data_IF_877474594238
#
_entry.id   IF_877474594238
#
_cell.length_a   1.000
_cell.length_b   1.000
_cell.length_c   1.000
_cell.angle_alpha   90.00
_cell.angle_beta   90.00
_cell.angle_gamma   90.00
#
_symmetry.space_group_name_H-M   'P 1'
#
loop_
_entity.id
_entity.type
_entity.pdbx_description
1 polymer ?
#
# COMPACT_ATOMS: atom_id res chain seq x y z
N UNK A 1 61.10 -8.42 -61.55
CA UNK A 1 60.95 -7.22 -61.85
C UNK A 1 59.35 -7.00 -61.68
N UNK A 2 59.23 -6.17 -60.50
CA UNK A 2 57.89 -5.91 -59.70
C UNK A 2 56.77 -5.44 -60.74
N UNK A 3 56.25 -5.86 -59.93
CA UNK A 3 54.42 -4.92 -60.37
C UNK A 3 52.99 -5.70 -59.65
N UNK A 4 52.27 -4.46 -58.78
CA UNK A 4 51.47 -4.89 -58.14
C UNK A 4 49.96 -4.71 -58.54
N UNK A 5 49.16 -6.04 -58.26
CA UNK A 5 47.55 -5.74 -58.19
C UNK A 5 47.36 -6.30 -56.34
N UNK A 6 46.56 -5.54 -55.91
CA UNK A 6 45.53 -5.28 -54.83
C UNK A 6 44.76 -6.07 -54.97
N UNK A 7 44.70 -6.93 -54.70
CA UNK A 7 42.77 -7.76 -54.20
C UNK A 7 42.33 -7.45 -52.94
N UNK A 8 41.14 -6.70 -52.99
CA UNK A 8 40.64 -6.53 -51.88
C UNK A 8 40.32 -8.01 -51.74
N UNK A 9 39.96 -8.69 -50.31
CA UNK A 9 39.24 -9.34 -50.10
C UNK A 9 38.17 -9.28 -49.01
N UNK A 10 36.92 -8.55 -49.09
CA UNK A 10 36.03 -8.65 -48.44
C UNK A 10 35.94 -9.63 -47.00
N UNK A 11 35.94 -9.30 -45.63
CA UNK A 11 35.87 -10.02 -44.50
C UNK A 11 34.50 -9.88 -43.69
N UNK A 12 33.86 -11.61 -44.52
CA UNK A 12 32.72 -11.24 -43.60
C UNK A 12 32.60 -11.37 -42.08
N UNK A 13 32.41 -10.55 -41.36
CA UNK A 13 32.31 -10.66 -39.66
C UNK A 13 31.07 -11.18 -39.60
N UNK A 14 30.62 -12.29 -39.60
CA UNK A 14 29.69 -13.05 -38.82
C UNK A 14 29.73 -12.55 -37.33
N UNK A 15 28.72 -11.71 -36.55
CA UNK A 15 28.14 -11.37 -35.49
C UNK A 15 27.62 -12.43 -35.12
N UNK A 16 28.21 -13.40 -34.27
CA UNK A 16 27.35 -14.24 -33.79
C UNK A 16 26.47 -13.12 -32.72
N UNK A 17 25.54 -12.76 -32.79
CA UNK A 17 24.76 -12.48 -31.39
C UNK A 17 24.12 -13.18 -30.03
N UNK A 18 25.22 -13.72 -29.17
CA UNK A 18 25.24 -14.13 -27.81
C UNK A 18 23.70 -13.50 -27.51
N UNK A 19 22.57 -13.79 -28.04
CA UNK A 19 21.02 -13.64 -27.07
C UNK A 19 21.50 -14.40 -25.66
N UNK A 20 21.83 -13.66 -24.64
CA UNK A 20 21.45 -13.72 -22.91
C UNK A 20 20.21 -14.18 -23.13
N UNK A 21 19.70 -15.19 -22.61
CA UNK A 21 18.10 -16.22 -22.09
C UNK A 21 17.33 -14.61 -21.44
N UNK A 22 16.52 -13.79 -22.10
CA UNK A 22 15.58 -13.20 -21.46
C UNK A 22 14.64 -14.01 -20.29
N UNK A 23 15.20 -14.10 -19.30
CA UNK A 23 14.84 -14.88 -18.02
C UNK A 23 13.15 -14.29 -17.60
N UNK A 24 12.27 -14.50 -19.03
CA UNK A 24 10.60 -14.27 -18.63
C UNK A 24 10.86 -14.09 -16.86
N UNK A 25 10.51 -13.37 -16.01
CA UNK A 25 10.62 -13.16 -14.96
C UNK A 25 9.62 -13.65 -14.61
N UNK A 26 8.89 -14.53 -14.22
CA UNK A 26 7.39 -15.20 -13.51
C UNK A 26 6.88 -13.55 -12.75
N UNK A 27 5.31 -14.09 -12.73
CA UNK A 27 4.56 -12.91 -12.75
C UNK A 27 4.78 -13.08 -10.94
N UNK A 28 4.61 -12.40 -10.23
CA UNK A 28 4.79 -12.63 -8.50
C UNK A 28 3.32 -13.54 -8.33
N UNK A 29 3.28 -13.93 -6.89
CA UNK A 29 1.88 -14.35 -6.48
C UNK A 29 0.87 -13.79 -7.10
N UNK A 30 -0.17 -13.85 -7.19
CA UNK A 30 -1.71 -13.55 -7.82
C UNK A 30 -1.39 -12.76 -8.30
N UNK A 31 -0.30 -12.03 -9.50
CA UNK A 31 -0.31 -10.99 -9.57
C UNK A 31 -1.17 -11.03 -11.45
N UNK A 32 -2.41 -10.55 -10.96
CA UNK A 32 -3.13 -10.24 -12.22
C UNK A 32 -2.77 -9.55 -13.61
N UNK A 33 -3.47 -10.60 -14.60
CA UNK A 33 -2.28 -10.32 -16.16
C UNK A 33 -2.38 -9.31 -16.53
N UNK A 34 -1.78 -8.62 -17.42
CA UNK A 34 -1.63 -7.44 -18.10
C UNK A 34 -1.55 -5.68 -17.83
N UNK A 35 -2.53 -5.53 -17.41
CA UNK A 35 -3.09 -3.95 -17.37
C UNK A 35 -4.12 -3.94 -15.94
N UNK A 36 -4.38 -5.18 -15.54
CA UNK A 36 -5.34 -5.52 -14.57
C UNK A 36 -4.98 -5.25 -13.24
N UNK A 37 -5.70 -4.44 -12.80
CA UNK A 37 -5.69 -3.86 -11.15
C UNK A 37 -6.89 -4.55 -9.87
N UNK A 38 -6.32 -5.01 -8.60
CA UNK A 38 -7.36 -5.41 -7.89
C UNK A 38 -7.47 -4.13 -7.29
N UNK A 39 -8.95 -4.33 -7.13
CA UNK A 39 -9.92 -2.36 -6.62
C UNK A 39 -10.17 -3.56 -5.11
N UNK A 40 -9.62 -2.34 -4.40
CA UNK A 40 -9.82 -3.13 -2.65
C UNK A 40 -10.02 -2.31 -2.06
N UNK A 41 -10.64 -2.53 -0.88
CA UNK A 41 -10.61 -1.33 0.67
C UNK A 41 -10.72 -2.43 2.03
N UNK A 42 -9.95 -1.68 2.80
CA UNK A 42 -10.23 -1.71 4.01
C UNK A 42 -11.84 -1.25 4.67
N UNK A 43 -12.40 -2.53 5.51
CA UNK A 43 -13.77 -2.02 5.94
C UNK A 43 -13.63 -2.10 7.38
N UNK A 44 -14.12 -1.78 8.31
CA UNK A 44 -14.67 -1.70 9.40
C UNK A 44 -15.44 -2.71 9.67
N UNK A 45 -15.92 -3.40 11.47
CA UNK A 45 -16.55 -4.49 11.31
C UNK A 45 -16.63 -6.20 10.40
N UNK A 46 -15.32 -6.32 10.07
CA UNK A 46 -14.83 -7.45 8.88
C UNK A 46 -15.06 -8.65 10.26
N UNK A 47 -14.67 -8.61 11.35
CA UNK A 47 -14.80 -9.62 12.16
C UNK A 47 -16.77 -10.46 12.45
N UNK A 48 -17.68 -9.67 11.69
CA UNK A 48 -18.84 -10.00 11.81
C UNK A 48 -19.02 -9.93 10.83
N UNK A 49 -20.38 -11.09 10.38
CA UNK A 49 -20.80 -11.48 9.13
C UNK A 49 -22.25 -10.08 8.79
N UNK A 50 -22.77 -9.71 10.04
CA UNK A 50 -23.68 -8.81 9.31
C UNK A 50 -23.25 -7.26 9.38
N UNK A 51 -22.20 -6.98 9.86
CA UNK A 51 -21.08 -6.08 9.77
C UNK A 51 -20.47 -5.85 8.31
N UNK A 52 -19.86 -6.99 8.29
CA UNK A 52 -19.13 -7.07 6.75
C UNK A 52 -20.00 -7.02 5.64
N UNK A 53 -21.40 -7.66 5.63
CA UNK A 53 -21.85 -7.28 4.43
C UNK A 53 -22.62 -5.65 4.57
N UNK A 54 -23.18 -5.29 5.49
CA UNK A 54 -23.56 -3.83 5.57
C UNK A 54 -22.44 -2.97 5.31
N UNK A 55 -21.30 -3.03 5.44
CA UNK A 55 -20.13 -2.30 4.68
C UNK A 55 -20.00 -2.70 3.48
N UNK A 56 -20.27 -3.57 3.23
CA UNK A 56 -19.28 -4.14 1.37
C UNK A 56 -20.90 -3.44 0.63
N UNK A 57 -22.19 -3.28 1.08
CA UNK A 57 -23.30 -3.04 0.71
C UNK A 57 -23.14 -1.03 0.48
N UNK A 58 -22.86 -0.96 1.60
CA UNK A 58 -22.56 1.05 1.23
C UNK A 58 -21.50 0.98 0.81
N UNK A 59 -20.14 0.28 0.50
CA UNK A 59 -19.03 0.31 -0.04
C UNK A 59 -19.09 0.54 -1.79
N UNK A 60 -19.48 -0.97 -2.11
CA UNK A 60 -19.92 -1.21 -3.26
C UNK A 60 -21.08 -0.32 -3.52
N UNK A 61 -22.07 0.30 -3.28
CA UNK A 61 -23.12 1.08 -3.49
C UNK A 61 -22.32 2.49 -3.67
N UNK A 62 -21.49 3.16 -3.16
CA UNK A 62 -20.21 4.13 -3.35
C UNK A 62 -19.44 3.97 -4.22
N UNK A 63 -18.95 3.32 -4.69
CA UNK A 63 -17.87 2.95 -5.71
C UNK A 63 -18.47 2.41 -6.88
N UNK A 64 -19.37 1.95 -6.66
CA UNK A 64 -20.08 1.16 -8.28
C UNK A 64 -19.71 0.06 -9.04
N UNK A 65 -18.86 -0.85 -8.24
CA UNK A 65 -18.13 -1.83 -8.39
C UNK A 65 -18.26 -2.33 -7.14
N UNK A 66 -17.85 -4.25 -7.47
CA UNK A 66 -17.62 -4.95 -5.67
C UNK A 66 -15.79 -4.84 -5.68
N UNK A 67 -15.76 -5.29 -4.55
CA UNK A 67 -14.24 -5.08 -3.88
C UNK A 67 -14.07 -6.70 -4.23
N UNK A 68 -12.55 -6.66 -5.23
CA UNK A 68 -11.97 -7.87 -5.53
C UNK A 68 -10.56 -8.34 -4.17
N UNK A 69 -10.77 -7.32 -3.52
CA UNK A 69 -10.15 -7.09 -1.90
C UNK A 69 -10.17 -6.84 -0.97
N UNK A 70 -10.67 -7.54 0.01
CA UNK A 70 -11.32 -6.81 1.60
C UNK A 70 -9.70 -6.88 2.70
N UNK A 71 -9.32 -6.02 2.66
CA UNK A 71 -8.82 -5.69 3.97
C UNK A 71 -9.09 -5.36 5.04
N UNK A 72 -8.43 -6.51 6.10
CA UNK A 72 -8.37 -6.57 7.74
C UNK A 72 -7.16 -6.63 8.55
N UNK A 73 -7.26 -5.90 9.56
CA UNK A 73 -6.48 -6.09 10.47
C UNK A 73 -6.32 -7.08 11.59
N UNK A 74 -5.37 -8.07 11.59
CA UNK A 74 -5.07 -8.86 12.74
C UNK A 74 -4.27 -8.76 13.61
N UNK A 75 -3.70 -9.48 14.73
CA UNK A 75 -2.62 -8.84 16.00
C UNK A 75 -2.29 -10.29 17.06
N UNK A 76 -1.38 -10.08 17.00
CA UNK A 76 -0.67 -10.93 18.12
C UNK A 76 -1.56 -11.02 19.50
N UNK A 77 -1.59 -10.00 19.86
CA UNK A 77 -3.00 -10.08 21.03
C UNK A 77 -3.67 -8.56 20.82
N UNK A 78 -4.96 -8.87 21.21
CA UNK A 78 -6.08 -7.78 21.39
C UNK A 78 -6.55 -7.74 22.44
N UNK A 79 -6.83 -6.26 23.54
CA UNK A 79 -6.87 -5.95 24.65
C UNK A 79 -6.00 -6.64 25.72
N UNK A 80 -4.73 -7.56 25.32
CA UNK A 80 -3.89 -8.10 26.35
C UNK A 80 -3.84 -9.40 26.14
N UNK A 81 -5.21 -10.00 25.50
CA UNK A 81 -5.11 -11.18 25.72
C UNK A 81 -4.14 -11.90 24.16
N UNK A 82 -3.59 -12.81 23.92
CA UNK A 82 -2.97 -13.28 22.55
C UNK A 82 -4.35 -14.23 21.86
N UNK A 83 -3.64 -14.19 20.51
CA UNK A 83 -5.15 -14.46 19.22
C UNK A 83 -4.21 -15.58 18.91
N UNK A 84 -5.29 -16.45 18.86
CA UNK A 84 -4.85 -17.46 17.95
C UNK A 84 -5.78 -17.90 16.34
N UNK A 85 -4.53 -18.09 15.91
CA UNK A 85 -5.42 -18.23 14.14
C UNK A 85 -6.37 -18.78 14.06
N UNK A 86 -6.76 -20.35 14.03
CA UNK A 86 -7.65 -21.05 14.29
C UNK A 86 -8.88 -20.61 15.47
N UNK A 87 -9.02 -19.73 15.83
CA UNK A 87 -10.06 -19.16 16.96
C UNK A 87 -11.01 -18.18 16.27
N UNK A 88 -9.80 -16.78 15.86
CA UNK A 88 -10.15 -15.48 15.51
C UNK A 88 -9.67 -15.36 13.73
N UNK A 89 -8.88 -15.88 13.33
CA UNK A 89 -8.58 -15.41 11.95
C UNK A 89 -9.34 -16.22 11.17
N UNK A 90 -8.93 -17.66 11.03
CA UNK A 90 -9.77 -18.63 9.87
C UNK A 90 -11.37 -17.88 9.70
N UNK A 91 -11.83 -17.68 10.42
CA UNK A 91 -13.43 -17.64 10.55
C UNK A 91 -13.45 -16.11 9.47
N UNK A 92 -12.51 -14.85 9.71
CA UNK A 92 -12.25 -14.37 8.88
C UNK A 92 -12.10 -14.63 7.35
N UNK A 93 -10.65 -15.10 7.24
CA UNK A 93 -10.49 -15.61 5.61
C UNK A 93 -11.86 -15.99 5.14
N UNK A 94 -12.57 -17.18 6.19
CA UNK A 94 -13.73 -17.47 5.54
C UNK A 94 -14.92 -16.94 5.43
N UNK A 95 -14.96 -15.71 6.18
CA UNK A 95 -16.28 -14.89 5.45
C UNK A 95 -15.86 -13.70 4.45
N UNK A 96 -14.61 -13.56 3.89
CA UNK A 96 -14.13 -12.78 2.95
C UNK A 96 -14.29 -13.47 1.98
N UNK A 97 -13.86 -14.87 1.60
CA UNK A 97 -14.19 -15.32 0.89
C UNK A 97 -15.31 -15.81 0.27
N UNK A 98 -16.35 -16.34 0.77
CA UNK A 98 -17.34 -16.15 0.39
C UNK A 98 -18.13 -15.26 0.00
N UNK A 99 -17.65 -13.75 0.30
CA UNK A 99 -17.91 -12.51 -0.96
C UNK A 99 -17.04 -12.71 -2.15
N UNK A 100 -16.55 -13.36 -2.51
CA UNK A 100 -15.87 -13.53 -3.81
C UNK A 100 -14.35 -12.54 -3.62
N UNK A 101 -14.05 -12.13 -2.74
CA UNK A 101 -13.14 -11.62 -2.44
C UNK A 101 -11.58 -12.02 -1.82
N UNK A 102 -10.43 -11.56 -2.56
CA UNK A 102 -9.63 -11.90 -1.91
C UNK A 102 -8.78 -11.26 -0.28
N UNK A 103 -8.38 -11.93 0.54
CA UNK A 103 -7.70 -11.18 1.84
C UNK A 103 -6.46 -10.21 1.67
N UNK A 104 -6.50 -9.68 1.89
CA UNK A 104 -4.92 -9.07 2.77
C UNK A 104 -5.43 -8.49 4.27
N UNK A 105 -4.71 -9.45 4.63
CA UNK A 105 -4.22 -9.41 6.06
C UNK A 105 -2.92 -8.05 6.75
N UNK A 106 -3.77 -7.16 7.26
CA UNK A 106 -2.39 -6.24 7.93
C UNK A 106 -2.19 -6.95 9.21
N UNK A 107 -1.94 -7.59 9.57
CA UNK A 107 -1.05 -8.44 10.39
C UNK A 107 -0.33 -7.13 11.35
N UNK A 108 -0.31 -7.54 12.53
CA UNK A 108 0.48 -6.49 13.38
C UNK A 108 1.63 -7.65 14.55
N UNK A 109 2.22 -7.45 15.13
CA UNK A 109 3.13 -8.47 15.98
C UNK A 109 2.84 -7.74 17.69
N UNK A 110 2.22 -6.43 17.61
CA UNK A 110 2.13 -5.14 18.74
C UNK A 110 0.20 -5.93 18.60
N UNK A 111 -0.21 -5.64 20.35
CA UNK A 111 -1.39 -5.24 20.57
C UNK A 111 -2.28 -4.13 19.96
N UNK A 112 -3.34 -3.98 19.21
CA UNK A 112 -3.94 -2.93 18.99
C UNK A 112 -4.45 -1.84 19.56
N UNK A 113 -4.34 -2.47 21.42
CA UNK A 113 -4.25 -1.54 22.74
C UNK A 113 -3.03 -1.64 22.76
N UNK A 114 -1.80 -1.58 22.19
CA UNK A 114 -0.95 -1.30 22.97
C UNK A 114 -0.67 -0.27 24.13
N UNK A 115 -1.05 0.91 23.55
CA UNK A 115 -0.69 2.03 24.52
C UNK A 115 -1.16 2.15 26.09
N UNK A 116 -2.34 1.10 26.22
CA UNK A 116 -2.53 0.63 27.36
C UNK A 116 -1.96 -0.97 27.85
N UNK A 117 -1.82 -1.52 27.02
CA UNK A 117 -1.50 -3.22 27.42
C UNK A 117 0.12 -3.38 27.22
N UNK A 118 0.81 -2.85 26.70
CA UNK A 118 2.37 -2.97 26.05
C UNK A 118 2.72 -3.98 25.92
N UNK A 119 1.44 -4.84 25.56
CA UNK A 119 1.69 -5.87 24.93
C UNK A 119 2.18 -6.27 23.53
N UNK A 120 3.09 -6.60 23.10
CA UNK A 120 3.32 -6.95 21.60
C UNK A 120 4.60 -8.62 21.41
N UNK A 121 4.30 -9.31 20.57
CA UNK A 121 5.04 -10.12 20.29
C UNK A 121 6.63 -9.67 19.89
N UNK A 122 7.90 -9.23 20.62
CA UNK A 122 9.02 -8.95 20.50
C UNK A 122 9.47 -9.36 19.61
N UNK A 123 10.20 -8.38 18.35
CA UNK A 123 10.99 -8.88 17.19
C UNK A 123 11.87 -8.82 17.52
N UNK A 124 12.72 -9.16 18.54
CA UNK A 124 14.75 -9.95 18.45
C UNK A 124 14.08 -11.56 18.93
N UNK A 125 12.43 -11.80 19.87
CA UNK A 125 12.29 -13.28 20.26
C UNK A 125 11.45 -13.65 18.86
N UNK A 126 10.87 -12.94 18.36
CA UNK A 126 10.27 -13.75 16.86
C UNK A 126 11.73 -14.04 16.29
N UNK A 127 12.71 -13.64 15.81
CA UNK A 127 13.96 -13.42 15.01
C UNK A 127 14.69 -14.50 15.65
N UNK A 128 14.66 -14.84 17.34
CA UNK A 128 15.35 -15.85 17.95
C UNK A 128 14.64 -17.31 17.90
N UNK A 129 13.42 -17.25 17.36
CA UNK A 129 12.64 -18.27 17.21
C UNK A 129 11.49 -18.87 18.52
N UNK A 130 11.51 -17.70 19.49
CA UNK A 130 10.27 -17.77 20.17
C UNK A 130 9.13 -17.73 20.29
N UNK A 131 9.03 -17.61 18.81
CA UNK A 131 7.35 -17.47 18.48
C UNK A 131 7.02 -18.36 17.68
N UNK A 132 8.42 -19.47 16.96
CA UNK A 132 8.08 -20.31 15.44
C UNK A 132 6.55 -21.07 16.21
N UNK A 133 6.22 -21.87 16.96
CA UNK A 133 5.26 -22.24 17.38
C UNK A 133 3.97 -21.56 17.09
N UNK A 134 3.51 -20.16 17.27
CA UNK A 134 2.73 -19.31 16.80
C UNK A 134 2.73 -19.00 15.55
N UNK A 135 3.38 -18.59 15.11
CA UNK A 135 3.91 -18.95 13.66
C UNK A 135 3.75 -20.40 12.53
N UNK A 136 4.10 -21.02 13.19
CA UNK A 136 3.81 -22.35 12.37
C UNK A 136 1.88 -22.84 12.42
N UNK A 137 1.41 -22.77 13.69
CA UNK A 137 0.03 -22.64 13.59
C UNK A 137 -0.68 -21.62 12.65
N UNK A 138 0.02 -20.02 12.50
CA UNK A 138 -0.81 -19.22 11.33
C UNK A 138 -0.50 -19.73 10.30
N UNK A 139 0.81 -20.76 10.05
CA UNK A 139 0.90 -20.61 8.88
C UNK A 139 0.27 -22.03 8.39
N UNK A 140 -0.58 -22.83 8.93
CA UNK A 140 -0.73 -24.00 8.83
C UNK A 140 -2.62 -23.60 8.73
N UNK A 141 -2.82 -22.50 9.16
CA UNK A 141 -4.35 -22.07 9.22
C UNK A 141 -4.44 -21.83 7.69
N UNK A 142 -3.38 -20.88 7.27
CA UNK A 142 -3.16 -20.25 5.93
C UNK A 142 -2.98 -21.26 4.93
N UNK A 143 -2.32 -22.19 5.30
CA UNK A 143 -2.20 -23.36 4.27
C UNK A 143 -3.51 -24.08 3.63
N UNK A 144 -4.58 -24.26 5.09
CA UNK A 144 -5.68 -25.44 5.11
C UNK A 144 -6.82 -24.49 4.10
N UNK A 145 -6.58 -23.42 4.54
CA UNK A 145 -7.62 -22.00 3.46
C UNK A 145 -7.47 -22.36 2.16
N UNK A 146 -6.69 -23.11 1.92
CA UNK A 146 -6.61 -23.18 0.03
C UNK A 146 -7.01 -22.25 -0.83
N UNK A 147 -6.81 -21.05 -0.37
CA UNK A 147 -7.20 -19.43 -1.59
C UNK A 147 -6.29 -18.85 -1.81
N UNK A 148 -6.12 -17.93 -1.99
CA UNK A 148 -4.94 -16.86 -1.99
C UNK A 148 -5.23 -16.30 -0.56
N UNK A 149 -4.05 -15.56 -0.02
CA UNK A 149 -4.12 -14.47 0.88
C UNK A 149 -2.95 -13.62 0.72
N UNK A 150 -3.07 -12.30 0.77
CA UNK A 150 -2.34 -11.52 1.13
C UNK A 150 -1.75 -11.08 2.16
N UNK A 151 -0.68 -10.84 3.03
CA UNK A 151 -0.20 -10.91 4.24
C UNK A 151 1.13 -9.54 4.14
N UNK A 152 0.72 -8.85 4.53
CA UNK A 152 1.56 -7.47 5.24
C UNK A 152 1.70 -7.54 6.65
N UNK A 153 2.98 -7.66 6.99
CA UNK A 153 3.19 -7.95 8.28
C UNK A 153 3.52 -6.68 8.69
N UNK A 154 3.34 -6.10 10.42
CA UNK A 154 3.70 -4.65 10.83
C UNK A 154 4.10 -3.45 9.72
N UNK A 155 3.34 -3.14 9.03
CA UNK A 155 3.11 -2.26 8.14
C UNK A 155 3.95 -0.71 8.55
N UNK A 156 4.11 0.38 7.85
CA UNK A 156 4.37 1.62 8.16
C UNK A 156 5.36 1.19 9.37
N UNK A 157 6.67 0.25 9.56
CA UNK A 157 7.43 0.26 9.93
C UNK A 157 8.67 0.90 9.83
N UNK A 158 8.62 2.23 8.78
CA UNK A 158 9.69 3.27 8.71
C UNK A 158 9.05 4.43 9.17
N UNK A 159 7.36 4.60 9.64
CA UNK A 159 7.01 5.73 10.65
C UNK A 159 7.81 5.80 12.21
N UNK A 160 7.02 6.27 12.91
CA UNK A 160 7.62 6.27 14.69
C UNK A 160 6.59 6.53 15.51
N UNK A 161 5.20 5.82 14.82
CA UNK A 161 4.13 5.43 15.72
C UNK A 161 3.78 3.79 16.08
N UNK A 162 4.49 3.01 15.70
CA UNK A 162 4.33 1.81 16.08
C UNK A 162 5.43 1.08 16.65
N UNK A 163 5.63 0.47 18.05
CA UNK A 163 6.27 0.01 18.90
C UNK A 163 7.00 -1.04 18.43
N UNK A 164 6.98 -1.85 16.79
CA UNK A 164 8.11 -2.23 16.36
C UNK A 164 8.81 -1.32 15.08
N UNK A 165 8.44 -0.12 15.04
CA UNK A 165 9.97 0.83 14.29
C UNK A 165 10.97 0.82 15.32
N UNK A 166 12.00 1.26 14.88
CA UNK A 166 13.56 1.78 15.62
C UNK A 166 12.70 3.18 15.42
N UNK A 167 12.09 3.88 15.28
CA UNK A 167 11.97 4.96 15.68
C UNK A 167 11.14 5.69 16.41
N UNK A 168 9.95 4.47 17.13
CA UNK A 168 8.76 4.80 18.09
C UNK A 168 9.73 4.63 19.65
N UNK A 169 9.59 5.46 20.06
CA UNK A 169 10.05 6.43 21.46
C UNK A 169 10.19 4.84 22.31
N UNK A 170 12.05 4.48 22.82
CA UNK A 170 11.86 3.26 23.83
C UNK A 170 11.54 2.31 23.20
N UNK A 171 11.80 2.02 21.89
CA UNK A 171 11.77 0.71 21.31
C UNK A 171 12.59 -0.42 21.52
N UNK A 172 13.69 -0.01 21.55
CA UNK A 172 14.79 -0.97 21.72
C UNK A 172 15.17 -1.85 20.94
N UNK A 173 14.58 -1.76 19.48
CA UNK A 173 14.22 -2.30 18.36
C UNK A 173 15.32 -1.71 16.72
N UNK A 174 16.11 -2.06 16.27
CA UNK A 174 16.72 -1.44 14.87
C UNK A 174 15.68 -2.08 13.69
N UNK A 175 15.85 -1.83 12.76
CA UNK A 175 15.64 -2.42 11.43
C UNK A 175 16.14 -3.74 11.11
N UNK A 176 17.14 -3.72 11.63
CA UNK A 176 17.51 -5.18 11.48
C UNK A 176 16.74 -5.92 11.84
N UNK A 177 16.63 -5.88 13.05
CA UNK A 177 15.61 -6.67 13.86
C UNK A 177 14.42 -6.91 13.20
N UNK A 178 13.58 -6.00 12.91
CA UNK A 178 12.55 -5.90 11.67
C UNK A 178 12.44 -7.20 10.90
N UNK A 179 13.98 -6.81 10.12
CA UNK A 179 14.47 -7.77 8.90
C UNK A 179 14.38 -8.83 9.21
N UNK A 180 15.16 -9.11 10.24
CA UNK A 180 15.57 -10.76 11.06
C UNK A 180 14.13 -11.31 11.51
N UNK A 181 13.38 -10.64 11.87
CA UNK A 181 11.85 -11.55 12.14
C UNK A 181 10.54 -11.41 11.46
N UNK A 182 11.08 -10.80 10.28
CA UNK A 182 9.95 -10.60 8.84
C UNK A 182 10.63 -12.33 8.14
N UNK A 183 12.38 -12.51 7.97
CA UNK A 183 12.51 -13.32 7.03
C UNK A 183 12.24 -14.83 8.37
N UNK A 184 12.27 -14.41 9.41
CA UNK A 184 12.20 -15.55 10.42
C UNK A 184 10.35 -16.14 9.67
N UNK A 185 9.35 -15.44 9.82
CA UNK A 185 7.95 -15.42 9.79
C UNK A 185 7.59 -15.78 8.24
N UNK A 186 8.66 -15.57 7.40
CA UNK A 186 7.99 -15.73 5.96
C UNK A 186 8.90 -16.87 5.72
N UNK A 187 10.00 -17.20 6.26
CA UNK A 187 10.52 -19.16 6.10
C UNK A 187 9.05 -19.82 7.36
N UNK A 188 8.86 -19.35 8.08
CA UNK A 188 8.29 -20.76 8.74
C UNK A 188 6.87 -21.01 7.82
N UNK A 189 6.10 -20.07 7.18
CA UNK A 189 5.02 -20.21 6.29
C UNK A 189 5.50 -20.76 4.97
N UNK A 190 6.62 -20.78 4.69
CA UNK A 190 6.87 -21.77 3.09
C UNK A 190 7.26 -22.53 4.03
N UNK A 191 8.03 -22.95 4.66
CA UNK A 191 8.55 -24.68 5.48
C UNK A 191 7.23 -25.27 5.86
N UNK A 192 6.48 -24.81 5.89
CA UNK A 192 5.18 -25.10 6.57
C UNK A 192 4.15 -25.45 5.58
N UNK A 193 4.97 -24.99 3.90
CA UNK A 193 3.73 -24.79 2.59
C UNK A 193 2.53 -24.16 2.13
N UNK A 194 2.64 -22.96 3.26
CA UNK A 194 1.47 -22.42 2.83
C UNK A 194 2.15 -21.05 1.98
N UNK A 195 1.58 -22.04 0.37
CA UNK A 195 2.15 -21.27 -0.53
C UNK A 195 1.17 -20.57 -1.25
N UNK A 196 0.24 -20.40 -0.48
CA UNK A 196 -1.16 -19.79 -1.02
C UNK A 196 -1.23 -18.35 -0.18
N UNK A 197 0.14 -17.74 0.30
CA UNK A 197 0.17 -16.76 0.97
C UNK A 197 1.00 -15.92 0.09
N UNK A 198 0.90 -14.81 -0.04
CA UNK A 198 1.79 -13.72 -0.46
C UNK A 198 1.89 -12.82 0.13
N UNK A 199 3.38 -12.58 0.69
CA UNK A 199 3.74 -11.89 1.52
C UNK A 199 3.79 -9.98 0.94
N UNK A 200 3.51 -8.92 1.73
CA UNK A 200 3.22 -7.54 1.03
C UNK A 200 4.47 -6.71 1.66
N UNK A 201 5.36 -6.63 1.92
CA UNK A 201 6.13 -5.20 2.68
C UNK A 201 5.63 -3.71 2.13
N UNK A 202 5.35 -3.27 3.46
CA UNK A 202 3.89 -2.11 3.19
C UNK A 202 4.54 -0.87 4.10
N UNK A 203 5.77 -0.33 3.83
CA UNK A 203 6.23 1.11 4.16
C UNK A 203 5.38 2.05 4.09
N UNK A 204 5.20 2.91 5.55
CA UNK A 204 4.64 4.90 5.01
C UNK A 204 5.38 5.34 3.99
N UNK A 205 4.43 6.16 2.79
CA UNK A 205 5.04 7.03 1.99
C UNK A 205 4.80 8.58 2.21
N UNK A 206 6.06 9.56 2.20
CA UNK A 206 6.65 9.32 2.38
C UNK A 206 7.85 8.83 3.88
N UNK A 207 9.02 8.34 4.07
CA UNK A 207 9.74 7.98 5.24
C UNK A 207 9.55 9.30 6.43
N UNK A 208 9.30 8.58 7.49
CA UNK A 208 9.23 9.86 8.30
C UNK A 208 9.87 9.43 9.54
N UNK A 209 9.69 8.52 9.87
CA UNK A 209 11.06 8.11 11.23
C UNK A 209 12.76 8.26 11.04
N UNK A 210 13.12 8.84 10.49
CA UNK A 210 14.31 8.82 10.02
C UNK A 210 15.26 8.20 9.55
N UNK A 211 14.81 6.74 9.70
CA UNK A 211 15.13 5.44 9.23
C UNK A 211 15.00 5.41 7.96
N UNK A 212 15.51 5.40 6.61
CA UNK A 212 15.00 4.72 5.16
C UNK A 212 14.01 3.72 5.13
N UNK A 213 12.87 3.62 4.56
CA UNK A 213 12.19 2.42 4.35
C UNK A 213 13.41 1.08 3.73
N UNK A 214 14.04 1.32 2.81
CA UNK A 214 15.42 0.64 2.51
C UNK A 214 15.95 -0.11 3.47
N UNK A 215 16.14 0.13 4.89
CA UNK A 215 16.97 -0.57 5.66
C UNK A 215 15.91 -1.67 6.54
N UNK A 216 14.39 -1.51 6.18
CA UNK A 216 13.69 -2.18 6.66
C UNK A 216 13.48 -3.38 5.22
N UNK A 217 13.85 -3.28 4.31
CA UNK A 217 13.70 -4.18 2.99
C UNK A 217 14.15 -5.86 3.51
N UNK A 218 13.34 -6.69 3.59
CA UNK A 218 14.18 -8.14 4.18
C UNK A 218 14.23 -8.81 2.99
N UNK A 219 14.65 -8.17 1.50
CA UNK A 219 15.16 -9.00 0.54
C UNK A 219 13.97 -9.61 -0.52
N UNK A 220 14.62 -9.26 -2.01
CA UNK A 220 13.71 -10.26 -2.79
C UNK A 220 13.13 -11.31 -3.03
N UNK A 221 14.02 -12.30 -2.08
CA UNK A 221 13.68 -14.12 -1.58
C UNK A 221 12.11 -13.86 -0.54
N UNK A 222 12.15 -13.00 0.34
CA UNK A 222 11.12 -12.72 1.58
C UNK A 222 9.65 -11.96 1.13
N UNK A 223 9.67 -11.22 -0.01
CA UNK A 223 8.99 -9.91 -0.50
C UNK A 223 8.32 -10.75 -1.64
N UNK A 224 7.07 -10.60 -1.80
CA UNK A 224 6.29 -11.34 -3.17
C UNK A 224 5.72 -9.80 -3.94
N UNK A 225 5.33 -8.74 -2.94
CA UNK A 225 5.14 -7.37 -3.08
C UNK A 225 4.96 -5.94 -2.33
N UNK A 226 5.20 -4.89 -2.83
CA UNK A 226 5.56 -3.94 -2.35
C UNK A 226 4.54 -3.50 -2.41
N UNK A 227 4.24 -3.16 -1.09
CA UNK A 227 3.19 -2.16 -0.19
C UNK A 227 3.70 -0.68 -0.24
N UNK A 228 2.43 -0.08 0.02
CA UNK A 228 2.28 1.26 0.50
C UNK A 228 0.95 1.63 1.29
N UNK A 229 1.44 2.28 2.54
CA UNK A 229 0.51 3.38 2.69
C UNK A 229 0.52 4.86 2.63
N UNK A 230 -0.39 5.54 1.58
CA UNK A 230 -0.55 6.44 1.29
C UNK A 230 -1.53 7.45 1.06
N UNK A 231 -1.42 8.52 1.84
CA UNK A 231 -2.69 9.83 1.87
C UNK A 231 -2.48 11.02 1.56
N UNK A 232 -3.91 11.56 1.15
CA UNK A 232 -3.68 13.06 0.70
C UNK A 232 -3.17 14.11 1.66
N UNK A 233 -2.32 13.43 2.63
CA UNK A 233 -1.37 14.55 3.18
C UNK A 233 -0.24 14.86 2.52
N UNK A 234 0.02 14.11 1.31
CA UNK A 234 1.35 14.07 0.58
C UNK A 234 0.49 14.37 -1.08
N UNK A 235 1.98 14.93 -1.69
CA UNK A 235 1.43 14.93 -2.98
C UNK A 235 2.26 13.78 -3.94
N UNK A 236 1.30 13.42 -4.88
CA UNK A 236 1.42 11.92 -5.48
C UNK A 236 3.06 11.77 -6.15
N UNK A 237 3.77 12.19 -5.63
CA UNK A 237 5.25 12.08 -6.22
C UNK A 237 5.94 11.26 -4.61
N UNK A 238 5.25 11.64 -3.36
CA UNK A 238 6.17 10.86 -2.50
C UNK A 238 6.34 9.26 -2.75
N UNK A 239 5.74 8.25 -3.52
CA UNK A 239 6.04 7.30 -3.81
C UNK A 239 7.17 7.23 -4.83
N UNK A 240 7.58 8.34 -5.89
CA UNK A 240 8.54 8.17 -6.84
C UNK A 240 9.56 7.09 -6.44
N UNK A 241 9.95 7.42 -5.64
CA UNK A 241 11.70 7.00 -4.56
C UNK A 241 11.16 5.59 -4.85
N UNK A 242 10.49 4.93 -4.07
CA UNK A 242 9.73 3.53 -3.29
C UNK A 242 9.66 3.18 -4.92
N UNK A 243 8.74 3.64 -5.78
CA UNK A 243 8.13 2.77 -7.20
C UNK A 243 9.64 2.83 -7.94
N UNK A 244 9.97 3.35 -8.31
CA UNK A 244 11.77 3.30 -8.74
C UNK A 244 12.72 2.43 -8.33
N UNK A 245 12.78 2.19 -7.20
CA UNK A 245 13.69 1.03 -6.48
C UNK A 245 13.36 -0.28 -6.80
N UNK A 246 12.05 -0.75 -6.57
CA UNK A 246 11.44 -1.76 -6.61
C UNK A 246 10.69 -2.14 -7.59
N UNK A 247 9.80 -1.51 -8.44
CA UNK A 247 9.04 -1.32 -10.23
C UNK A 247 9.87 -2.05 -10.54
N UNK A 248 10.71 -2.08 -10.85
CA UNK A 248 12.14 -3.42 -12.22
C UNK A 248 11.39 -5.03 -11.37
N UNK A 249 11.24 -5.35 -10.30
CA UNK A 249 11.46 -6.44 -9.71
C UNK A 249 10.24 -6.98 -8.94
N UNK A 250 9.03 -6.14 -8.47
CA UNK A 250 8.18 -6.63 -7.77
C UNK A 250 6.73 -5.78 -8.39
N UNK A 251 5.56 -6.37 -8.10
CA UNK A 251 4.29 -5.18 -8.11
C UNK A 251 4.50 -4.70 -7.14
N UNK A 252 3.23 -3.80 -7.64
CA UNK A 252 3.14 -2.79 -6.59
C UNK A 252 1.23 -3.07 -5.77
N UNK A 253 1.50 -2.99 -4.85
CA UNK A 253 -0.23 -2.60 -3.88
C UNK A 253 0.08 -1.52 -2.95
N UNK A 254 -0.92 -0.66 -3.11
CA UNK A 254 -1.17 0.71 -2.27
C UNK A 254 -2.50 -0.27 -1.16
N UNK A 255 -1.29 -0.58 -0.31
CA UNK A 255 -2.26 -1.23 1.12
C UNK A 255 -2.87 -0.75 1.87
N UNK A 256 -2.99 0.80 1.71
CA UNK A 256 -3.83 2.20 2.07
C UNK A 256 -3.96 3.08 1.52
N UNK A 257 -5.09 3.43 1.21
CA UNK A 257 -4.71 5.12 0.73
C UNK A 257 -5.90 5.28 0.82
N UNK A 258 -6.16 7.30 0.93
CA UNK A 258 -7.47 7.36 1.54
C UNK A 258 -7.10 9.23 1.04
N UNK A 259 -8.19 9.73 1.10
CA UNK A 259 -8.23 11.01 1.04
C UNK A 259 -9.31 11.51 2.21
N UNK A 260 -8.84 12.63 2.71
CA UNK A 260 -9.30 13.28 3.96
C UNK A 260 -9.25 14.97 3.81
N UNK A 261 -10.09 15.87 4.15
CA UNK A 261 -9.42 17.39 4.24
C UNK A 261 -8.67 17.51 5.59
N UNK A 262 -8.88 16.85 6.67
CA UNK A 262 -8.38 16.94 7.77
C UNK A 262 -6.83 17.06 7.63
N UNK A 263 -6.11 16.26 6.32
CA UNK A 263 -5.03 16.22 6.09
C UNK A 263 -4.33 17.40 5.34
N UNK A 264 -5.37 17.87 4.60
CA UNK A 264 -4.38 19.30 3.98
C UNK A 264 -3.39 19.91 4.69
N UNK A 265 -3.53 19.99 6.55
CA UNK A 265 -2.89 20.71 6.84
C UNK A 265 -1.20 20.03 7.06
N UNK A 266 -1.17 18.98 6.09
CA UNK A 266 0.58 18.44 6.23
C UNK A 266 0.63 18.22 4.16
N UNK A 267 -0.42 18.96 3.92
CA UNK A 267 0.05 19.42 2.21
C UNK A 267 -0.55 21.12 1.84
N UNK A 268 0.45 21.88 1.69
CA UNK A 268 0.09 22.91 2.01
C UNK A 268 -0.92 23.51 0.79
N UNK A 269 -0.40 22.33 -0.57
CA UNK A 269 -0.81 22.58 -2.15
C UNK A 269 -1.90 21.66 -2.16
N UNK A 270 -2.56 21.07 -1.30
CA UNK A 270 -3.47 19.88 -1.42
C UNK A 270 -4.65 20.65 -2.26
N UNK A 271 -4.85 19.92 -3.14
CA UNK A 271 -5.96 20.13 -4.14
C UNK A 271 -7.17 20.07 -3.95
N UNK A 272 -7.42 19.82 -3.37
CA UNK A 272 -8.84 19.26 -2.70
C UNK A 272 -9.26 17.55 -3.42
N UNK A 273 -10.22 16.72 -2.52
CA UNK A 273 -10.33 15.28 -2.66
C UNK A 273 -10.33 14.71 -4.09
N UNK A 274 -11.24 15.68 -4.60
CA UNK A 274 -11.86 15.16 -5.96
C UNK A 274 -10.59 14.93 -6.51
N UNK A 275 -9.43 16.01 -6.48
CA UNK A 275 -8.74 16.47 -7.92
C UNK A 275 -7.56 15.67 -7.09
N UNK A 276 -7.27 15.65 -6.13
CA UNK A 276 -5.91 14.44 -5.55
C UNK A 276 -6.49 12.88 -5.92
N UNK A 277 -7.88 12.38 -6.16
CA UNK A 277 -7.92 11.35 -6.31
C UNK A 277 -7.65 11.09 -7.74
N UNK A 278 -8.02 12.19 -8.78
CA UNK A 278 -8.08 12.17 -9.83
C UNK A 278 -6.45 12.11 -10.20
N UNK A 279 -5.73 12.73 -10.24
CA UNK A 279 -3.60 12.60 -9.77
C UNK A 279 -3.59 11.67 -9.43
N UNK A 280 -4.15 10.81 -8.31
CA UNK A 280 -3.76 9.61 -7.94
C UNK A 280 -3.70 8.62 -9.31
N UNK A 281 -5.45 8.73 -9.86
CA UNK A 281 -5.49 7.55 -10.82
C UNK A 281 -5.11 7.52 -11.86
N UNK A 282 -4.94 9.15 -12.16
CA UNK A 282 -3.55 9.07 -13.99
C UNK A 282 -2.54 8.65 -13.48
N UNK A 283 -1.83 9.20 -12.10
CA UNK A 283 0.00 8.59 -11.97
C UNK A 283 -0.29 6.77 -11.94
N UNK A 284 -1.65 5.81 -11.55
CA UNK A 284 -1.21 4.69 -12.00
C UNK A 284 -1.55 4.65 -12.62
N UNK A 285 -1.75 5.28 -14.24
CA UNK A 285 -1.89 4.62 -15.25
C UNK A 285 -0.17 5.24 -16.32
N UNK A 286 -0.02 6.51 -16.23
CA UNK A 286 1.38 7.29 -16.66
C UNK A 286 2.86 7.23 -16.15
N UNK A 287 2.70 6.80 -14.43
CA UNK A 287 4.20 6.95 -13.72
C UNK A 287 3.89 5.77 -12.69
N UNK A 288 2.64 5.15 -12.41
CA UNK A 288 2.62 3.46 -11.61
C UNK A 288 2.16 2.60 -12.78
N UNK A 289 2.51 2.22 -13.61
CA UNK A 289 1.43 1.03 -14.32
C UNK A 289 2.06 -0.87 -13.55
N UNK A 290 3.29 -0.93 -12.27
CA UNK A 290 3.58 -1.89 -11.84
C UNK A 290 2.36 -1.75 -10.50
N UNK A 291 1.97 -0.99 -10.19
CA UNK A 291 0.66 -0.84 -8.90
C UNK A 291 -0.48 -2.06 -10.29
N UNK A 292 -0.70 -3.28 -9.43
CA UNK A 292 -1.27 -4.13 -9.50
C UNK A 292 -2.50 -3.84 -8.22
N UNK A 293 -2.46 -3.22 -7.23
CA UNK A 293 -3.67 -3.43 -6.76
C UNK A 293 -3.80 -2.08 -5.57
N UNK A 294 -4.90 -1.80 -5.13
CA UNK A 294 -5.40 -0.74 -4.73
C UNK A 294 -6.40 -1.15 -3.26
N UNK A 295 -6.15 -0.59 -2.05
CA UNK A 295 -6.94 -0.64 -1.15
C UNK A 295 -7.08 0.40 -0.56
N UNK A 296 -8.51 1.35 -0.79
CA UNK A 296 -8.99 2.37 0.41
C UNK A 296 -9.05 2.63 1.61
N UNK A 297 -8.66 2.65 2.31
CA UNK A 297 -8.85 2.88 3.83
C UNK A 297 -10.19 3.51 3.70
N UNK A 298 -11.21 2.28 4.72
CA UNK A 298 -12.45 2.98 4.41
C UNK A 298 -13.23 3.08 6.20
N UNK A 299 -12.61 3.79 6.19
CA UNK A 299 -12.46 4.26 8.27
C UNK A 299 -12.93 5.45 8.64
N UNK A 300 -14.14 5.58 9.63
CA UNK A 300 -14.12 7.27 9.88
C UNK A 300 -12.81 7.01 11.35
N UNK A 301 -11.87 7.93 11.20
CA UNK A 301 -11.04 8.03 12.29
C UNK A 301 -11.45 9.80 12.62
N UNK A 302 -12.29 10.25 12.65
CA UNK A 302 -12.72 11.93 13.45
C UNK A 302 -12.47 11.83 15.34
N UNK A 303 -11.56 12.78 15.22
CA UNK A 303 -11.45 12.75 16.32
C UNK A 303 -9.44 12.69 16.84
N UNK A 304 -9.40 11.84 15.68
CA UNK A 304 -7.68 11.12 15.75
C UNK A 304 -7.01 11.69 14.90
N UNK A 305 -7.35 11.46 13.68
CA UNK A 305 -6.54 11.60 12.12
C UNK A 305 -7.51 12.38 11.05
N UNK A 306 -8.23 11.76 10.61
CA UNK A 306 -9.20 12.07 9.66
C UNK A 306 -10.34 11.26 9.23
N UNK A 307 -11.91 11.55 8.54
CA UNK A 307 -12.86 10.48 7.90
C UNK A 307 -12.29 10.05 6.89
N UNK A 308 -12.19 9.11 6.71
CA UNK A 308 -11.83 8.61 4.97
C UNK A 308 -13.03 7.55 4.70
N UNK A 309 -14.08 7.62 5.07
CA UNK A 309 -15.20 7.02 4.46
C UNK A 309 -15.29 7.40 2.88
N UNK A 310 -15.52 6.84 1.87
CA UNK A 310 -15.29 7.39 0.46
C UNK A 310 -16.84 7.90 0.70
N UNK A 311 -18.03 7.21 1.12
CA UNK A 311 -19.30 8.19 1.06
C UNK A 311 -19.51 9.67 1.93
N UNK A 312 -18.35 9.76 2.45
CA UNK A 312 -18.75 11.05 3.16
C UNK A 312 -18.52 12.84 2.43
N UNK A 313 -17.87 12.23 1.23
CA UNK A 313 -18.03 13.35 0.61
C UNK A 313 -18.72 13.23 -1.39
N UNK A 314 -19.54 13.52 -1.94
CA UNK A 314 -20.66 12.58 -2.69
C UNK A 314 -19.85 12.28 -4.03
N UNK A 315 -18.92 14.25 -3.90
CA UNK A 315 -17.97 14.17 -5.22
C UNK A 315 -16.79 13.29 -5.45
N UNK A 316 -16.33 13.09 -4.44
CA UNK A 316 -15.07 12.38 -3.97
C UNK A 316 -15.48 10.55 -4.59
N UNK A 317 -16.89 10.00 -3.63
CA UNK A 317 -17.41 8.77 -4.00
C UNK A 317 -17.49 8.78 -5.67
N UNK A 318 -18.28 9.73 -6.47
CA UNK A 318 -18.58 9.98 -7.78
C UNK A 318 -17.02 9.88 -8.70
N UNK A 319 -15.84 10.44 -7.98
CA UNK A 319 -14.75 10.88 -9.22
C UNK A 319 -14.25 9.43 -8.98
N UNK A 320 -14.43 8.33 -7.93
CA UNK A 320 -13.87 7.58 -7.58
C UNK A 320 -14.07 6.27 -8.31
N UNK A 321 -15.60 6.23 -8.11
CA UNK A 321 -16.79 5.24 -8.89
C UNK A 321 -16.26 5.18 -10.24
N UNK A 322 -16.63 7.00 -11.13
CA UNK A 322 -15.80 6.53 -12.48
C UNK A 322 -14.38 6.21 -13.18
N UNK A 323 -13.11 6.96 -12.14
CA UNK A 323 -11.85 6.19 -12.39
C UNK A 323 -12.02 4.43 -12.12
N UNK A 324 -12.62 3.86 -11.19
CA UNK A 324 -12.20 2.17 -11.05
C UNK A 324 -13.48 1.84 -11.99
N UNK A 325 -14.46 2.71 -13.04
CA UNK A 325 -15.33 1.84 -13.79
C UNK A 325 -14.63 1.43 -15.07
N UNK A 326 -13.29 1.64 -15.29
CA UNK A 326 -12.76 1.65 -16.31
C UNK A 326 -12.06 -0.38 -15.97
N UNK A 327 -12.65 -0.86 -17.28
CA UNK A 327 -11.77 -2.54 -17.54
C UNK A 327 -10.54 -3.07 -17.00
N UNK A 328 -9.61 -2.02 -16.66
CA UNK A 328 -8.67 -2.51 -15.86
C UNK A 328 -8.66 -2.88 -14.28
N UNK A 329 -10.08 -2.01 -13.65
CA UNK A 329 -10.11 -2.74 -12.50
C UNK A 329 -10.94 -3.69 -12.41
N UNK A 330 -10.66 -4.74 -12.00
CA UNK A 330 -11.66 -6.25 -11.42
C UNK A 330 -12.41 -6.08 -10.79
N UNK A 331 -13.29 -6.71 -10.89
CA UNK A 331 -14.38 -7.01 -9.51
C UNK A 331 -14.72 -8.32 -9.32
N UNK A 332 -14.06 -9.59 -9.85
CA UNK A 332 -13.73 -10.70 -9.86
C UNK A 332 -12.26 -11.36 -10.12
N UNK A 333 -11.35 -11.74 -8.62
CA UNK A 333 -10.03 -12.00 -8.56
C UNK A 333 -10.25 -13.40 -9.23
N UNK A 334 -9.85 -13.69 -10.81
CA UNK A 334 -9.66 -14.97 -10.81
C UNK A 334 -8.10 -15.20 -10.58
N UNK A 335 -8.04 -16.31 -9.47
CA UNK A 335 -6.67 -16.41 -9.25
C UNK A 335 -6.74 -17.49 -8.94
N UNK A 336 -5.92 -18.64 -10.16
CA UNK A 336 -5.72 -20.03 -10.03
C UNK A 336 -4.13 -20.08 -8.84
N UNK A 337 -4.58 -20.94 -7.71
CA UNK A 337 -4.07 -21.53 -6.94
C UNK A 337 -3.28 -22.31 -7.32
N UNK A 338 -1.96 -22.59 -8.02
CA UNK A 338 -1.35 -23.96 -8.51
C UNK A 338 -1.83 -24.44 -9.95
N UNK A 339 -1.62 -23.77 -11.09
CA UNK A 339 -0.79 -24.03 -12.61
C UNK A 339 0.02 -23.60 -12.90
N UNK A 340 0.94 -24.35 -13.36
CA UNK A 340 2.04 -24.11 -14.01
C UNK A 340 1.65 -23.65 -15.92
N UNK A 341 0.83 -22.21 -15.63
CA UNK A 341 0.03 -22.19 -17.07
C UNK A 341 1.20 -21.04 -17.63
N UNK A 342 1.80 -21.75 -18.46
CA UNK A 342 2.60 -21.60 -19.69
C UNK A 342 2.18 -20.73 -20.62
N UNK A 343 1.25 -19.41 -20.13
CA UNK A 343 1.39 -18.10 -20.66
C UNK A 343 2.22 -17.10 -20.48
N UNK A 344 2.71 -17.13 -21.59
CA UNK A 344 4.08 -16.27 -22.23
C UNK A 344 3.52 -14.49 -21.89
N UNK A 345 4.07 -13.97 -21.14
CA UNK A 345 3.37 -12.24 -20.92
C UNK A 345 4.87 -11.72 -21.03
N UNK A 346 5.55 -11.42 -22.54
CA UNK A 346 6.14 -10.55 -22.57
C UNK A 346 5.80 -9.41 -21.95
N UNK A 347 6.45 -8.49 -21.27
CA UNK A 347 6.79 -7.06 -20.78
C UNK A 347 6.09 -6.11 -21.71
N UNK A 348 4.87 -5.10 -21.05
CA UNK A 348 3.96 -4.28 -21.78
C UNK A 348 4.85 -2.94 -20.93
N UNK A 349 6.15 -2.85 -21.47
CA UNK A 349 6.93 -1.44 -20.85
C UNK A 349 6.71 -0.65 -22.25
N UNK A 350 5.30 -0.56 -22.66
CA UNK A 350 4.72 0.32 -23.71
C UNK A 350 3.85 0.81 -23.13
N UNK A 351 3.52 2.23 -22.89
CA UNK A 351 1.76 3.09 -22.38
C UNK A 351 1.06 2.88 -23.80
N UNK A 352 0.12 2.50 -23.77
CA UNK A 352 -1.30 2.59 -24.39
C UNK A 352 -1.21 3.82 -25.23
N UNK A 353 -1.21 3.49 -26.66
CA UNK A 353 -1.52 4.95 -27.53
C UNK A 353 -2.49 5.73 -27.33
N UNK A 354 -2.92 5.92 -26.79
CA UNK A 354 -4.29 6.44 -26.05
C UNK A 354 -3.80 8.14 -25.12
N UNK A 355 -2.64 7.55 -24.19
CA UNK A 355 -1.91 8.06 -23.10
C UNK A 355 -1.26 9.40 -23.87
N UNK A 356 -0.27 9.25 -25.15
CA UNK A 356 0.29 9.72 -25.56
C UNK A 356 -0.59 11.37 -26.00
N UNK A 357 -2.12 11.19 -26.18
CA UNK A 357 -2.94 12.24 -26.64
C UNK A 357 -3.32 13.28 -25.80
N UNK A 358 -2.87 12.78 -24.59
CA UNK A 358 -3.06 13.87 -23.09
C UNK A 358 -2.34 14.81 -23.00
N UNK A 359 -1.08 14.85 -23.38
CA UNK A 359 0.49 15.27 -23.18
C UNK A 359 0.11 16.61 -24.47
N UNK A 360 -0.75 17.23 -24.80
CA UNK A 360 -0.41 18.41 -25.91
C UNK A 360 -1.84 19.11 -25.97
N UNK A 361 -2.15 19.81 -24.47
CA UNK A 361 -2.60 20.83 -23.74
C UNK A 361 -1.66 21.69 -23.12
N UNK A 362 -0.52 22.99 -23.84
CA UNK A 362 0.08 23.68 -23.09
C UNK A 362 -1.06 24.24 -21.84
N UNK A 363 -0.98 24.51 -20.50
CA UNK A 363 -1.19 25.19 -19.21
C UNK A 363 -1.22 26.88 -19.62
N UNK A 364 -1.90 27.56 -20.24
CA UNK A 364 -1.45 28.91 -20.32
C UNK A 364 -1.42 29.54 -18.86
N UNK A 365 -0.23 29.58 -18.97
CA UNK A 365 -0.03 30.40 -17.60
C UNK A 365 -0.43 31.82 -17.68
N UNK A 366 -1.90 32.05 -16.95
CA UNK A 366 -2.64 33.24 -16.72
C UNK A 366 -1.69 33.75 -15.68
N UNK A 367 -1.17 35.18 -16.14
CA UNK A 367 -0.52 36.36 -15.43
C UNK A 367 -1.62 36.52 -14.47
N UNK A 368 -1.04 36.52 -13.13
CA UNK A 368 -1.61 36.97 -12.51
C UNK A 368 -1.40 38.32 -11.87
N UNK A 369 -2.13 39.30 -12.16
CA UNK A 369 -1.62 40.64 -11.38
C UNK A 369 -1.83 40.90 -10.33
N UNK A 370 -0.64 41.27 -9.78
CA UNK A 370 -0.83 41.66 -8.59
C UNK A 370 -1.72 42.91 -8.00
N UNK A 371 -2.88 42.30 -6.85
CA UNK A 371 -3.60 43.39 -6.55
C UNK A 371 -3.04 44.56 -5.76
N UNK A 372 -3.54 45.91 -6.37
CA UNK A 372 -2.88 47.03 -5.61
C UNK A 372 -3.55 46.95 -4.40
N UNK A 373 -2.84 47.34 -3.21
CA UNK A 373 -2.85 47.66 -1.99
C UNK A 373 -2.98 48.92 -1.68
N UNK A 374 -4.15 49.45 -1.50
CA UNK A 374 -5.04 50.69 -0.89
C UNK A 374 -4.48 50.60 0.16
N UNK A 375 -3.59 51.56 0.74
CA UNK A 375 -3.74 52.04 2.35
C UNK A 375 -4.97 52.79 2.64
N UNK A 376 -5.48 52.01 3.03
CA UNK A 376 -6.34 52.93 4.52
C UNK A 376 -5.78 53.02 5.75
N UNK A 377 -5.50 54.43 6.28
CA UNK A 377 -5.19 54.80 7.31
C UNK A 377 -6.09 53.82 8.61
N UNK A 378 -5.80 53.32 9.31
CA UNK A 378 -6.27 52.75 10.59
C UNK A 378 -6.03 53.60 11.84
N UNK A 379 -7.13 53.98 12.30
CA UNK A 379 -6.60 55.16 13.61
C UNK A 379 -6.97 53.64 14.83
N UNK A 380 -5.57 54.13 15.88
CA UNK A 380 -6.12 52.65 16.80
C UNK A 380 -6.68 52.67 18.06
N UNK A 381 -7.35 51.77 18.15
CA UNK A 381 -8.14 51.77 19.56
C UNK A 381 -7.48 51.95 20.94
N UNK A 382 -8.50 52.69 21.41
CA UNK A 382 -8.23 53.21 23.12
C UNK A 382 -7.80 51.37 24.30
N UNK A 383 -6.79 51.68 24.92
CA UNK A 383 -6.85 50.86 25.93
C UNK A 383 -7.90 50.27 26.74
N UNK A 384 -8.67 49.52 27.24
CA UNK A 384 -9.15 49.21 28.17
C UNK A 384 -8.46 47.88 29.05
N UNK A 385 -8.20 48.15 30.25
CA UNK A 385 -7.75 47.12 30.81
C UNK A 385 -8.82 46.04 31.49
N UNK A 386 -8.49 44.82 30.44
CA UNK A 386 -9.24 43.86 31.52
C UNK A 386 -8.23 43.15 32.82
N UNK A 387 -9.34 43.33 33.67
CA UNK A 387 -8.93 42.17 35.38
C UNK A 387 -8.77 40.62 34.71
N UNK A 388 -7.53 40.01 35.19
CA UNK A 388 -7.39 38.46 35.02
C UNK A 388 -8.48 38.40 36.37
N UNK A 389 -9.44 37.44 35.82
CA UNK A 389 -10.05 36.66 36.93
C UNK A 389 -9.75 35.22 36.62
N UNK A 390 -8.67 34.37 37.55
CA UNK A 390 -8.65 33.48 37.89
C UNK A 390 -9.44 32.49 38.29
N UNK A 391 -9.45 31.41 37.69
CA UNK A 391 -10.75 30.43 38.33
C UNK A 391 -9.51 28.81 38.79
N UNK A 392 -10.34 28.37 39.43
CA UNK A 392 -9.17 27.10 39.94
C UNK A 392 -10.18 25.89 39.03
N UNK A 393 -9.16 25.01 38.72
CA UNK A 393 -9.69 23.59 38.14
C UNK A 393 -9.74 22.60 39.83
N UNK A 394 -10.76 22.27 40.30
CA UNK A 394 -10.71 21.09 40.94
C UNK A 394 -10.73 19.97 40.21
N UNK A 395 -10.40 18.73 40.96
CA UNK A 395 -9.48 17.74 40.01
C UNK A 395 -11.10 16.47 39.69
#
# INVERSE_FOLDING_TARGET
MLQFFVKIASLLLVAGALTAPCFAQNRAKFEPAGDKVFHGASLPETWDENGLRRQLQTYNAAAGKKLSVVTWFASAYENGSMKTWGGNYASSLARVKRTGAISLIKFSTQDYAYNRTRKAANLKQIAGGGWDEYFKDAAAKVRDFKSPVFISIDHEMNGNWYPYSQAYPNSGLTAADFVAAWRRIVTIFRQTGANNAAFVWSPNVPDVGGVPFSAYYPGDNYVDWIGVSFYSGNDVSAMDTIYRTYAPKKPFFVTEWATAPEKSRFHPRYPGDTTWIRQFFAALETRYPRVKAISWFNWDKTGDDGNYLLTRVPEQSRAYAQDISAPRYIDQPTVVVGGDDGADVARLDTPSREIRLREVVPVQRARVEAPRVETARVEAPRRERLRLQIVPVTR
#
